data_IF_723627258863
#
_entry.id   IF_723627258863
#
_cell.length_a   1.000
_cell.length_b   1.000
_cell.length_c   1.000
_cell.angle_alpha   90.00
_cell.angle_beta   90.00
_cell.angle_gamma   90.00
#
_symmetry.space_group_name_H-M   'P 1'
#
loop_
_entity.id
_entity.type
_entity.pdbx_description
1 polymer ?
#
# COMPACT_ATOMS: atom_id res chain seq x y z
N UNK A 1 -7.15 24.14 14.79
CA UNK A 1 -6.81 23.32 13.81
C UNK A 1 -6.06 22.73 14.42
N UNK A 2 -6.10 21.51 14.37
CA UNK A 2 -5.07 20.40 14.92
C UNK A 2 -4.25 19.86 13.78
N UNK A 3 -3.06 19.79 13.92
CA UNK A 3 -2.08 19.11 13.19
C UNK A 3 -1.94 17.73 13.76
N UNK A 4 -1.54 16.80 12.67
CA UNK A 4 -1.28 15.56 12.90
C UNK A 4 -0.35 15.05 12.53
N UNK A 5 0.20 13.94 13.04
CA UNK A 5 1.46 12.97 12.53
C UNK A 5 1.07 11.91 13.25
N UNK A 6 0.97 10.85 11.85
CA UNK A 6 0.78 9.58 11.50
C UNK A 6 2.35 8.62 12.29
N UNK A 7 2.69 8.19 13.00
CA UNK A 7 3.65 7.30 13.30
C UNK A 7 3.63 6.01 13.09
N UNK A 8 4.01 5.43 11.35
CA UNK A 8 4.80 4.04 12.01
C UNK A 8 5.21 2.99 12.86
N UNK A 9 4.50 2.44 13.18
CA UNK A 9 5.30 1.65 13.71
C UNK A 9 5.70 0.16 13.49
N UNK A 10 6.85 -0.87 13.42
CA UNK A 10 6.65 -2.34 13.09
C UNK A 10 6.54 -3.00 14.24
N UNK A 11 5.85 -3.32 15.22
CA UNK A 11 5.49 -4.22 16.31
C UNK A 11 5.93 -4.24 17.87
N UNK A 12 5.60 -4.39 18.85
CA UNK A 12 5.60 -3.86 20.13
C UNK A 12 6.63 -3.23 20.47
N UNK A 13 8.34 -4.04 20.12
CA UNK A 13 9.45 -3.63 20.12
C UNK A 13 9.96 -2.34 19.40
N UNK A 14 9.00 -2.11 18.69
CA UNK A 14 9.59 -0.61 17.88
C UNK A 14 8.65 0.67 19.02
N UNK A 15 9.39 0.97 19.62
CA UNK A 15 9.14 1.67 20.21
C UNK A 15 10.68 2.46 20.57
N UNK A 16 11.05 3.11 19.60
CA UNK A 16 12.34 3.97 18.86
C UNK A 16 12.34 5.18 19.43
N UNK A 17 12.69 6.44 19.65
CA UNK A 17 12.71 7.83 19.37
C UNK A 17 12.10 7.99 18.25
N UNK A 18 11.13 9.25 17.95
CA UNK A 18 10.60 9.23 16.52
C UNK A 18 10.68 10.90 16.65
N UNK A 19 11.18 11.51 15.44
CA UNK A 19 11.58 12.68 14.77
C UNK A 19 10.17 13.34 15.08
N UNK A 20 10.28 14.53 16.24
CA UNK A 20 9.89 15.49 16.47
C UNK A 20 9.44 16.84 14.65
N UNK A 21 8.47 16.31 13.98
CA UNK A 21 7.76 16.99 12.51
C UNK A 21 7.74 18.43 13.15
N UNK A 22 6.36 18.32 13.99
CA UNK A 22 5.87 19.49 14.38
C UNK A 22 5.92 19.33 16.02
N UNK A 23 6.08 20.15 16.95
CA UNK A 23 6.24 20.10 18.09
C UNK A 23 4.67 20.03 19.11
N UNK A 24 3.60 20.91 18.25
CA UNK A 24 2.08 20.64 18.43
C UNK A 24 1.32 19.97 17.92
N UNK A 25 1.92 19.14 17.10
CA UNK A 25 1.34 18.03 16.38
C UNK A 25 0.42 16.66 17.48
N UNK A 26 -0.72 16.10 17.09
CA UNK A 26 -1.20 15.32 17.89
C UNK A 26 -0.75 13.91 17.10
N UNK A 27 0.40 12.73 17.70
CA UNK A 27 0.46 11.45 17.57
C UNK A 27 -0.25 10.67 17.15
N UNK A 28 -0.71 10.12 16.05
CA UNK A 28 -1.49 9.13 15.73
C UNK A 28 -0.77 7.74 15.48
N UNK A 29 -0.72 6.84 16.09
CA UNK A 29 0.58 5.33 15.97
C UNK A 29 -0.35 4.54 15.10
N UNK A 30 0.25 3.96 13.66
CA UNK A 30 -0.45 2.96 12.93
C UNK A 30 0.59 2.01 13.00
N UNK A 31 0.17 0.59 14.34
CA UNK A 31 0.84 -0.49 13.91
C UNK A 31 1.04 -1.03 12.82
N UNK A 32 2.00 -1.75 11.97
CA UNK A 32 1.59 -2.44 10.76
C UNK A 32 1.96 -4.05 11.37
N UNK A 33 2.09 -5.04 12.56
CA UNK A 33 2.66 -5.87 12.73
C UNK A 33 1.52 -6.08 14.19
N UNK A 34 0.92 -7.37 13.56
CA UNK A 34 -0.23 -8.42 14.65
C UNK A 34 0.63 -8.69 15.44
N UNK A 35 0.36 -9.12 16.41
CA UNK A 35 0.68 -10.54 17.53
C UNK A 35 1.42 -11.83 16.90
N UNK A 36 1.20 -12.29 16.08
CA UNK A 36 1.65 -12.76 14.57
C UNK A 36 2.83 -12.66 14.46
N UNK A 37 3.88 -11.42 14.36
CA UNK A 37 4.79 -11.15 13.90
C UNK A 37 4.86 -10.79 11.93
N UNK A 38 3.13 -10.87 11.48
CA UNK A 38 2.86 -10.71 9.97
C UNK A 38 2.57 -8.97 10.15
N UNK A 39 3.14 -8.47 8.78
CA UNK A 39 2.16 -7.58 8.37
C UNK A 39 0.75 -7.24 8.32
N UNK A 40 0.14 -6.44 9.12
CA UNK A 40 -1.22 -6.49 8.92
C UNK A 40 -2.26 -5.57 8.07
N UNK A 41 -3.05 -5.18 8.08
CA UNK A 41 -3.77 -4.88 6.99
C UNK A 41 -3.93 -5.23 5.64
N UNK A 42 -3.81 -6.73 5.64
CA UNK A 42 -3.45 -7.27 4.49
C UNK A 42 -2.51 -7.85 3.65
N UNK A 43 -1.66 -6.44 4.13
CA UNK A 43 0.02 -6.22 2.99
C UNK A 43 0.93 -7.59 3.33
N UNK A 44 0.49 -8.57 4.75
CA UNK A 44 1.26 -9.81 4.71
C UNK A 44 0.57 -10.83 4.34
N UNK A 45 -1.19 -10.54 3.65
CA UNK A 45 -1.53 -11.73 2.87
C UNK A 45 -1.09 -11.39 1.48
N UNK A 46 -0.97 -10.04 0.70
CA UNK A 46 -0.68 -9.63 -0.45
C UNK A 46 1.13 -10.26 -0.95
N UNK A 47 1.46 -9.93 0.44
CA UNK A 47 2.89 -10.50 0.21
C UNK A 47 3.01 -12.10 0.04
N UNK A 48 2.72 -12.88 1.10
CA UNK A 48 2.43 -14.14 0.95
C UNK A 48 2.02 -14.71 -0.53
N UNK A 49 0.81 -14.11 -0.88
CA UNK A 49 0.64 -14.64 -2.18
C UNK A 49 1.26 -14.17 -3.41
N UNK A 50 2.02 -13.23 -3.65
CA UNK A 50 3.38 -13.01 -4.60
C UNK A 50 3.99 -14.20 -3.50
N UNK A 51 4.49 -14.70 -2.88
CA UNK A 51 4.87 -15.54 -2.94
C UNK A 51 5.11 -17.12 -3.46
N UNK A 52 3.52 -17.35 -2.96
CA UNK A 52 3.18 -18.35 -3.50
C UNK A 52 3.12 -18.55 -4.91
N UNK A 53 2.82 -17.23 -5.85
CA UNK A 53 3.24 -16.99 -7.12
C UNK A 53 4.54 -17.14 -7.91
N UNK A 54 5.62 -17.47 -6.83
CA UNK A 54 7.01 -17.47 -7.15
C UNK A 54 7.48 -15.59 -7.56
N UNK A 55 6.74 -14.79 -7.82
CA UNK A 55 6.92 -13.28 -7.66
C UNK A 55 7.96 -12.37 -7.00
N UNK A 56 8.96 -12.20 -7.03
CA UNK A 56 10.14 -11.02 -6.49
C UNK A 56 9.26 -10.15 -6.01
N UNK A 57 9.45 -10.02 -4.66
CA UNK A 57 9.27 -8.87 -3.82
C UNK A 57 10.72 -8.13 -3.39
N UNK A 58 11.19 -6.80 -3.43
CA UNK A 58 11.64 -6.56 -3.19
C UNK A 58 12.18 -5.37 -1.80
N UNK A 59 12.62 -4.86 -1.25
CA UNK A 59 12.78 -4.47 0.39
C UNK A 59 11.83 -2.70 -0.07
N UNK A 60 12.34 -2.04 -0.98
CA UNK A 60 11.79 -1.17 -1.74
C UNK A 60 10.68 -1.15 -2.17
N UNK A 61 9.83 -2.24 -2.60
CA UNK A 61 8.93 -2.19 -2.88
C UNK A 61 7.54 -2.55 -1.53
N UNK A 62 7.87 -3.20 -0.58
CA UNK A 62 7.78 -3.12 0.60
C UNK A 62 7.49 -1.92 1.25
N UNK A 63 8.31 -1.06 0.88
CA UNK A 63 8.66 0.47 1.63
C UNK A 63 7.50 1.19 1.25
N UNK A 64 7.07 1.03 -0.25
CA UNK A 64 5.92 1.59 -0.82
C UNK A 64 5.22 1.28 -0.67
N UNK A 65 4.55 0.19 -0.37
CA UNK A 65 3.57 -0.25 0.10
C UNK A 65 3.31 0.49 1.60
N UNK A 66 4.26 -0.04 2.72
CA UNK A 66 3.97 0.84 4.24
C UNK A 66 3.70 2.44 3.80
N UNK A 67 4.71 2.99 2.99
CA UNK A 67 4.32 4.17 2.52
C UNK A 67 2.57 4.87 2.14
N UNK A 68 2.56 4.31 1.04
CA UNK A 68 0.91 4.19 0.89
C UNK A 68 -0.26 3.97 1.99
N UNK A 69 0.17 2.99 2.20
CA UNK A 69 -0.71 2.94 3.50
C UNK A 69 -0.88 3.39 5.09
N UNK A 70 0.48 4.14 4.51
CA UNK A 70 0.43 5.49 6.34
C UNK A 70 -0.30 6.62 5.19
N UNK A 71 0.12 6.86 3.94
CA UNK A 71 -1.02 7.99 3.48
C UNK A 71 -2.56 7.64 3.50
N UNK A 72 -3.11 6.66 2.83
CA UNK A 72 -4.18 6.16 3.39
C UNK A 72 -4.62 6.25 4.38
N UNK A 73 -3.80 5.64 5.45
CA UNK A 73 -3.95 5.95 6.97
C UNK A 73 -4.51 7.28 7.30
N UNK A 74 -3.63 8.41 6.87
CA UNK A 74 -3.59 9.54 7.41
C UNK A 74 -4.99 10.45 6.57
N UNK A 75 -4.86 10.08 5.62
CA UNK A 75 -5.89 10.86 4.36
C UNK A 75 -7.32 10.55 5.32
N UNK A 76 -7.43 9.23 5.20
CA UNK A 76 -9.14 8.33 5.82
C UNK A 76 -9.78 9.19 6.94
N UNK A 77 -8.44 9.12 7.83
CA UNK A 77 -8.34 9.56 9.70
C UNK A 77 -8.75 10.58 9.87
N UNK A 78 -8.16 11.80 8.97
CA UNK A 78 -8.55 13.01 9.66
C UNK A 78 -9.83 13.87 8.53
N UNK A 79 -10.50 14.10 9.20
CA UNK A 79 -11.69 14.99 8.97
C UNK A 79 -11.38 16.33 8.49
N UNK A 80 -11.49 16.47 7.56
CA UNK A 80 -11.47 17.56 6.64
C UNK A 80 -12.63 18.89 7.37
N UNK A 81 -13.65 18.41 7.20
CA UNK A 81 -14.44 19.30 8.57
C UNK A 81 -14.38 20.42 9.53
N UNK A 82 -13.31 18.81 10.54
CA UNK A 82 -13.49 19.39 11.43
C UNK A 82 -11.65 19.78 11.53
N UNK A 83 -10.65 19.64 10.73
CA UNK A 83 -9.37 20.10 10.85
C UNK A 83 -8.77 20.44 9.78
N UNK A 84 -9.80 20.84 8.64
CA UNK A 84 -8.69 22.08 7.47
C UNK A 84 -8.89 23.28 7.78
N UNK A 85 -8.04 24.46 7.31
CA UNK A 85 -7.89 25.67 7.78
C UNK A 85 -8.99 26.35 6.74
N UNK A 86 -9.20 25.93 5.37
CA UNK A 86 -10.20 26.77 4.81
C UNK A 86 -11.45 25.78 4.31
N UNK A 87 -11.68 24.57 5.08
CA UNK A 87 -12.73 23.88 4.72
C UNK A 87 -12.02 22.23 3.99
N UNK A 88 -11.17 22.81 3.13
CA UNK A 88 -9.96 21.77 2.29
C UNK A 88 -8.89 21.20 2.72
N UNK A 89 -8.12 22.41 3.04
CA UNK A 89 -6.20 21.59 3.49
C UNK A 89 -6.18 21.64 4.62
N UNK A 90 -5.81 20.22 4.73
CA UNK A 90 -5.22 20.05 5.98
C UNK A 90 -3.11 19.55 6.22
N UNK A 91 -2.74 19.61 7.05
CA UNK A 91 -1.68 19.49 7.43
C UNK A 91 -1.61 18.40 8.18
N UNK A 92 -0.49 17.07 7.58
CA UNK A 92 -0.86 15.81 7.50
C UNK A 92 0.94 15.41 7.45
N UNK A 93 1.24 15.49 8.82
CA UNK A 93 2.89 14.53 8.97
C UNK A 93 2.95 13.22 8.71
N UNK A 94 4.00 12.46 8.28
CA UNK A 94 4.17 10.93 8.48
C UNK A 94 5.21 10.47 8.91
N UNK A 95 5.64 9.95 9.67
CA UNK A 95 6.89 9.47 10.33
C UNK A 95 7.07 7.64 9.55
N UNK A 96 7.61 7.02 8.76
CA UNK A 96 7.23 6.17 8.02
C UNK A 96 8.84 5.18 8.47
N UNK A 97 8.75 4.08 8.84
CA UNK A 97 9.52 3.23 8.93
C UNK A 97 10.03 2.29 7.86
N UNK A 98 11.66 2.37 6.74
CA UNK A 98 11.81 1.84 5.55
C UNK A 98 13.27 1.56 5.93
N UNK A 99 13.12 0.74 5.03
CA UNK A 99 14.53 -0.50 4.93
C UNK A 99 15.87 1.03 4.79
N UNK A 100 15.78 1.69 4.21
CA UNK A 100 16.86 2.45 3.55
C UNK A 100 16.85 3.80 3.84
N UNK A 101 16.14 5.07 4.80
CA UNK A 101 16.00 6.09 4.95
C UNK A 101 16.57 7.11 4.31
N UNK A 102 17.78 6.85 3.20
CA UNK A 102 18.62 8.22 2.80
C UNK A 102 17.61 8.05 1.09
N UNK A 103 17.47 6.76 0.89
CA UNK A 103 16.78 6.53 -0.20
C UNK A 103 15.26 7.23 -0.05
N UNK A 104 14.89 7.23 0.58
CA UNK A 104 13.24 7.73 0.87
C UNK A 104 13.48 9.15 1.05
N UNK A 105 13.96 9.69 1.73
CA UNK A 105 14.39 10.81 1.94
C UNK A 105 14.95 12.00 0.43
N UNK A 106 15.67 11.37 0.03
CA UNK A 106 15.92 11.83 -1.49
C UNK A 106 14.64 11.21 -2.19
N UNK A 107 13.26 10.89 -2.24
CA UNK A 107 11.82 10.97 -2.95
C UNK A 107 11.17 11.75 -1.85
N UNK A 108 11.23 12.05 -0.88
CA UNK A 108 10.43 12.76 0.15
C UNK A 108 9.83 14.07 -0.45
N UNK A 109 10.37 14.66 -1.35
CA UNK A 109 10.55 15.79 -1.54
C UNK A 109 9.51 15.84 -3.10
N UNK A 110 9.01 14.72 -3.55
CA UNK A 110 8.48 13.92 -5.13
C UNK A 110 7.29 13.79 -4.62
N UNK A 111 7.14 12.95 -3.45
CA UNK A 111 6.30 12.38 -3.01
C UNK A 111 5.06 13.22 -2.07
N UNK A 112 5.90 14.34 -1.30
CA UNK A 112 5.21 15.51 -0.69
C UNK A 112 4.21 16.36 -1.70
N UNK A 113 4.99 16.40 -3.01
CA UNK A 113 4.39 17.07 -3.86
C UNK A 113 3.35 16.64 -4.41
N UNK A 114 3.37 15.41 -5.04
CA UNK A 114 2.54 14.70 -5.62
C UNK A 114 1.62 14.12 -4.78
N UNK A 115 1.48 14.13 -3.53
CA UNK A 115 0.43 13.76 -2.71
C UNK A 115 -0.34 15.28 -2.15
N UNK A 116 0.11 16.48 -2.18
CA UNK A 116 0.21 18.10 -2.31
C UNK A 116 -0.97 18.20 -4.03
N UNK A 117 -0.45 17.62 -4.90
CA UNK A 117 -1.27 17.93 -5.93
C UNK A 117 -2.45 16.95 -5.83
N UNK A 118 -2.70 15.61 -5.41
CA UNK A 118 -3.47 14.90 -5.77
C UNK A 118 -4.70 15.06 -4.52
N UNK A 119 -4.61 15.61 -3.35
CA UNK A 119 -5.28 16.29 -2.33
C UNK A 119 -5.38 17.16 -1.85
N UNK A 120 -4.43 18.66 -2.26
CA UNK A 120 -4.61 19.64 -1.85
C UNK A 120 -4.26 20.39 -0.48
N UNK A 121 -3.72 18.88 0.24
CA UNK A 121 -3.11 19.23 1.58
C UNK A 121 -1.44 19.29 1.71
N UNK A 122 -0.90 19.47 2.95
CA UNK A 122 0.35 20.05 3.03
C UNK A 122 0.72 18.47 3.88
N UNK A 123 1.70 18.08 3.04
CA UNK A 123 1.93 16.56 3.53
C UNK A 123 3.44 16.81 3.62
N UNK A 124 4.14 16.22 4.84
CA UNK A 124 5.82 16.22 5.23
C UNK A 124 5.67 14.78 5.46
N UNK A 125 6.78 14.19 4.74
CA UNK A 125 7.16 12.54 5.31
C UNK A 125 8.76 12.76 5.71
N UNK A 126 8.98 11.97 7.01
CA UNK A 126 10.08 11.78 7.91
C UNK A 126 10.45 10.26 7.17
N UNK A 127 11.21 9.57 6.86
CA UNK A 127 11.80 8.31 6.84
C UNK A 127 12.35 8.47 8.29
N UNK A 128 12.54 6.59 8.47
CA UNK A 128 13.52 6.19 9.61
C UNK A 128 14.11 4.77 9.35
N UNK A 129 14.50 4.27 10.04
CA UNK A 129 15.43 3.02 9.77
C UNK A 129 13.84 2.14 10.85
N UNK A 130 13.76 1.07 9.64
CA UNK A 130 13.28 0.37 10.06
C UNK A 130 13.47 -0.76 12.32
N UNK A 131 12.83 -1.10 12.88
CA UNK A 131 13.61 -1.88 14.28
C UNK A 131 14.49 -3.17 14.04
N UNK A 132 15.19 -3.44 14.30
CA UNK A 132 15.82 -4.69 14.06
C UNK A 132 15.29 -6.40 13.96
N UNK A 133 14.37 -6.27 14.43
CA UNK A 133 13.29 -7.79 13.74
C UNK A 133 12.55 -7.18 12.38
N UNK A 134 12.62 -6.25 12.08
CA UNK A 134 12.00 -6.10 10.79
C UNK A 134 12.61 -5.28 9.76
N UNK A 135 14.12 -5.25 9.85
CA UNK A 135 15.19 -5.25 9.21
C UNK A 135 14.87 -5.42 7.71
N UNK A 136 15.15 -6.88 7.50
CA UNK A 136 14.82 -7.47 6.09
C UNK A 136 13.42 -8.19 6.49
N UNK A 137 12.25 -7.67 5.18
CA UNK A 137 11.00 -7.96 5.57
C UNK A 137 10.89 -9.30 4.31
N UNK A 138 11.89 -9.12 2.86
CA UNK A 138 11.59 -9.59 1.95
C UNK A 138 12.18 -10.80 1.54
N UNK A 139 11.36 -12.35 2.33
CA UNK A 139 11.77 -13.25 2.12
C UNK A 139 12.79 -13.43 0.80
N UNK A 140 13.51 -14.14 0.48
CA UNK A 140 14.47 -15.00 -0.75
C UNK A 140 13.18 -16.67 -0.60
N UNK A 141 12.46 -16.26 -1.24
CA UNK A 141 12.20 -17.83 -1.90
C UNK A 141 12.63 -18.04 -3.17
N UNK A 142 13.77 -19.37 -3.41
CA UNK A 142 13.77 -19.20 -4.71
C UNK A 142 12.42 -19.54 -6.27
N UNK A 143 12.16 -18.18 -6.73
CA UNK A 143 11.25 -18.67 -7.86
C UNK A 143 11.28 -20.00 -8.25
N UNK A 144 9.80 -20.22 -7.99
CA UNK A 144 9.68 -21.98 -8.11
C UNK A 144 9.29 -22.09 -10.43
N UNK A 145 9.46 -20.76 -10.94
CA UNK A 145 9.01 -20.49 -12.09
C UNK A 145 7.32 -20.89 -11.93
N UNK A 146 6.68 -20.57 -11.12
CA UNK A 146 5.40 -20.97 -11.11
C UNK A 146 4.60 -19.85 -12.00
N UNK A 147 4.42 -19.11 -12.07
CA UNK A 147 3.77 -17.35 -12.77
C UNK A 147 4.50 -16.40 -13.41
N UNK A 148 4.71 -16.36 -14.37
CA UNK A 148 4.98 -14.92 -14.97
C UNK A 148 3.98 -14.38 -16.00
N UNK A 149 2.92 -13.29 -15.01
CA UNK A 149 2.11 -12.14 -15.88
C UNK A 149 3.22 -11.11 -16.37
N UNK A 150 2.35 -10.93 -17.49
CA UNK A 150 2.81 -9.98 -18.56
C UNK A 150 2.63 -8.68 -18.24
N UNK A 151 1.54 -8.80 -17.38
CA UNK A 151 1.28 -7.03 -17.12
C UNK A 151 0.07 -6.98 -16.22
N UNK A 152 0.74 -6.20 -14.68
CA UNK A 152 -0.52 -5.61 -13.94
C UNK A 152 -1.73 -4.88 -14.16
N UNK A 153 -2.65 -5.40 -14.14
CA UNK A 153 -3.98 -4.93 -14.37
C UNK A 153 -4.64 -4.76 -12.86
N UNK A 154 -5.12 -3.27 -13.14
CA UNK A 154 -5.86 -2.20 -11.95
C UNK A 154 -6.97 -3.08 -12.02
N UNK A 155 -7.78 -3.93 -11.21
CA UNK A 155 -9.14 -4.97 -11.29
C UNK A 155 -10.18 -3.99 -9.85
N UNK A 156 -10.03 -2.81 -10.13
CA UNK A 156 -10.97 -1.76 -9.26
C UNK A 156 -12.17 -2.25 -8.40
N UNK A 157 -13.28 -3.31 -9.72
CA UNK A 157 -14.68 -3.51 -9.83
C UNK A 157 -15.58 -2.18 -10.24
N UNK A 158 -14.48 -1.47 -11.30
CA UNK A 158 -15.03 -0.52 -11.67
C UNK A 158 -15.03 -0.92 -13.71
N UNK A 159 -15.94 -0.27 -14.24
CA UNK A 159 -15.98 -0.73 -16.07
C UNK A 159 -14.90 -0.88 -16.64
N UNK A 160 -14.16 0.63 -16.25
CA UNK A 160 -13.13 0.93 -17.08
C UNK A 160 -11.93 -0.24 -16.77
N UNK A 161 -11.54 -0.58 -15.49
CA UNK A 161 -10.67 -1.57 -15.06
C UNK A 161 -11.12 -2.71 -15.63
N UNK A 162 -12.35 -3.19 -15.52
CA UNK A 162 -12.77 -4.57 -16.38
C UNK A 162 -12.38 -4.67 -17.56
N UNK A 163 -12.79 -3.48 -18.53
CA UNK A 163 -12.98 -3.16 -20.24
C UNK A 163 -11.53 -3.59 -19.87
N UNK A 164 -10.47 -2.65 -19.10
CA UNK A 164 -8.58 -3.10 -19.84
C UNK A 164 -8.64 -4.46 -19.60
N UNK A 165 -8.67 -5.23 -18.47
CA UNK A 165 -8.39 -6.49 -18.21
C UNK A 165 -9.09 -7.45 -19.01
N UNK A 166 -10.26 -7.15 -19.91
CA UNK A 166 -10.92 -8.17 -20.79
C UNK A 166 -9.81 -7.94 -21.89
N UNK A 167 -9.99 -6.88 -22.46
CA UNK A 167 -8.90 -6.51 -23.58
C UNK A 167 -7.80 -6.99 -23.94
N UNK A 168 -7.15 -6.90 -22.65
CA UNK A 168 -5.81 -7.59 -22.18
C UNK A 168 -5.64 -9.24 -22.26
N UNK A 169 -6.72 -10.03 -22.05
CA UNK A 169 -6.86 -11.36 -21.99
C UNK A 169 -7.67 -11.74 -23.29
N UNK A 170 -8.32 -11.11 -24.31
CA UNK A 170 -8.82 -11.23 -25.34
C UNK A 170 -7.60 -11.16 -26.60
N UNK A 171 -6.71 -10.31 -26.30
CA UNK A 171 -5.17 -10.40 -26.93
C UNK A 171 -4.37 -11.47 -26.80
N UNK A 172 -4.78 -12.28 -25.78
CA UNK A 172 -3.65 -13.17 -25.55
C UNK A 172 -2.72 -13.28 -23.94
N UNK A 173 -3.03 -11.86 -23.60
CA UNK A 173 -2.04 -11.60 -22.25
C UNK A 173 -2.39 -12.71 -21.12
N UNK A 174 -1.58 -12.25 -20.18
CA UNK A 174 -1.68 -12.91 -19.03
C UNK A 174 -1.47 -11.90 -17.66
N UNK A 175 -2.49 -11.37 -17.04
CA UNK A 175 -2.40 -10.61 -16.46
C UNK A 175 -2.21 -10.68 -14.87
N UNK A 176 -1.50 -9.96 -14.09
CA UNK A 176 -1.71 -9.56 -12.75
C UNK A 176 -2.77 -9.09 -12.34
N UNK A 177 -4.00 -9.31 -11.87
CA UNK A 177 -5.15 -8.47 -11.82
C UNK A 177 -4.95 -7.88 -9.98
N UNK A 178 -5.09 -6.56 -9.85
CA UNK A 178 -5.02 -6.00 -8.44
C UNK A 178 -6.10 -5.44 -7.90
N UNK A 179 -6.58 -5.53 -6.97
CA UNK A 179 -7.78 -5.12 -6.41
C UNK A 179 -7.85 -4.86 -5.19
N UNK A 180 -8.19 -3.90 -4.73
CA UNK A 180 -9.07 -3.55 -3.26
C UNK A 180 -10.07 -2.99 -3.33
N UNK A 181 -11.17 -3.38 -2.17
CA UNK A 181 -11.89 -2.79 -1.85
C UNK A 181 -12.13 -2.52 -0.77
N UNK A 182 -13.59 -1.58 -0.09
CA UNK A 182 -13.82 -1.25 1.11
C UNK A 182 -15.20 -1.58 1.40
N UNK A 183 -16.30 -2.56 0.90
CA UNK A 183 -17.45 -2.84 1.50
C UNK A 183 -17.27 -3.92 0.40
N UNK A 184 -18.13 -4.74 1.16
CA UNK A 184 -18.71 -5.84 0.97
C UNK A 184 -19.36 -6.29 -0.70
N UNK A 185 -20.28 -5.49 -1.40
CA UNK A 185 -20.37 -5.23 -2.45
C UNK A 185 -19.64 -5.10 -3.65
N UNK A 186 -18.59 -4.49 -3.28
CA UNK A 186 -17.70 -4.35 -4.36
C UNK A 186 -16.86 -5.60 -4.09
N UNK A 187 -16.96 -6.20 -2.88
CA UNK A 187 -15.91 -7.48 -3.19
C UNK A 187 -16.44 -8.25 -3.43
N UNK A 188 -18.26 -8.84 -3.57
CA UNK A 188 -18.77 -10.08 -4.37
C UNK A 188 -18.29 -9.63 -5.65
N UNK A 189 -19.26 -8.41 -6.06
CA UNK A 189 -18.82 -7.84 -7.72
C UNK A 189 -17.33 -8.72 -8.26
N UNK A 190 -16.32 -7.85 -7.40
CA UNK A 190 -15.10 -8.38 -8.17
C UNK A 190 -14.72 -10.04 -8.12
N UNK A 191 -15.14 -10.56 -7.06
CA UNK A 191 -15.04 -12.38 -6.71
C UNK A 191 -15.63 -12.89 -7.90
N UNK A 192 -16.98 -12.41 -8.39
CA UNK A 192 -17.91 -12.90 -9.23
C UNK A 192 -16.62 -12.81 -10.54
N UNK A 193 -16.93 -11.76 -10.69
CA UNK A 193 -16.06 -11.32 -12.80
C UNK A 193 -14.57 -12.01 -12.29
N UNK A 194 -13.81 -12.49 -11.70
CA UNK A 194 -12.50 -12.61 -11.42
C UNK A 194 -12.99 -14.43 -11.99
N UNK A 195 -14.42 -15.04 -11.03
CA UNK A 195 -14.56 -16.61 -11.75
C UNK A 195 -15.08 -16.38 -12.76
N UNK A 196 -15.68 -15.41 -13.38
CA UNK A 196 -15.88 -15.34 -14.81
C UNK A 196 -14.98 -15.30 -15.85
N UNK A 197 -13.65 -14.40 -15.31
CA UNK A 197 -12.45 -14.47 -15.93
C UNK A 197 -11.81 -15.58 -16.40
N UNK A 198 -11.36 -16.53 -14.87
CA UNK A 198 -10.92 -17.37 -14.77
C UNK A 198 -11.72 -18.38 -15.84
N UNK A 199 -12.90 -18.72 -15.85
CA UNK A 199 -13.76 -20.13 -16.46
C UNK A 199 -13.49 -19.13 -18.02
N UNK A 200 -13.50 -18.42 -18.24
CA UNK A 200 -13.53 -18.12 -19.63
C UNK A 200 -12.18 -18.06 -20.51
N UNK A 201 -11.36 -17.84 -19.65
CA UNK A 201 -9.63 -17.71 -20.27
C UNK A 201 -8.78 -18.77 -19.84
N UNK A 202 -9.16 -20.37 -19.88
CA UNK A 202 -7.95 -20.68 -19.11
C UNK A 202 -6.75 -21.15 -20.27
N UNK A 203 -6.55 -20.60 -21.40
CA UNK A 203 -5.11 -20.51 -21.49
C UNK A 203 -4.50 -19.76 -21.27
N UNK A 204 -4.66 -18.51 -20.47
CA UNK A 204 -4.07 -17.21 -20.20
C UNK A 204 -4.98 -17.29 -18.93
N UNK A 205 -5.22 -17.97 -18.19
CA UNK A 205 -5.94 -17.40 -16.96
C UNK A 205 -5.26 -16.15 -15.67
N UNK A 206 -6.30 -15.31 -15.88
CA UNK A 206 -5.23 -14.36 -14.78
C UNK A 206 -5.07 -14.40 -13.40
N UNK A 207 -4.16 -14.35 -12.82
CA UNK A 207 -3.19 -14.16 -11.60
C UNK A 207 -4.39 -13.15 -10.54
N UNK A 208 -4.58 -12.96 -9.66
CA UNK A 208 -4.58 -12.41 -9.16
C UNK A 208 -4.15 -11.43 -7.32
N UNK A 209 -3.95 -10.50 -7.27
CA UNK A 209 -3.87 -9.98 -5.96
C UNK A 209 -5.00 -9.39 -5.24
N UNK A 210 -5.56 -9.53 -4.06
CA UNK A 210 -6.82 -8.88 -3.50
C UNK A 210 -6.78 -8.65 -1.94
#
# INVERSE_FOLDING_TARGET
MRRFVFVGRLGAADNGAVPVVQPDATPVTVQFVAANKRLDYGIGNALQTLADLGLRRTETAIDLVIVAAMVNAADTRVSRSANAQDGWTRELDLVVPVREPDLWAAQGALLARTLRFLTGDHWRIVFRARPAPFATIATARPSLGLAEPDEVCLFSGGLDSLVGALDFLAGGGKPLLVSHYWDSETSKAQTLLLDLLRKNYKTNEPLSLR
#
